data_IF_043614307245
#
_entry.id   IF_043614307245
#
_cell.length_a   1.000
_cell.length_b   1.000
_cell.length_c   1.000
_cell.angle_alpha   90.00
_cell.angle_beta   90.00
_cell.angle_gamma   90.00
#
_symmetry.space_group_name_H-M   'P 1'
#
loop_
_entity.id
_entity.type
_entity.pdbx_description
1 polymer ?
#
# COMPACT_ATOMS: atom_id res chain seq x y z
N UNK A 1 -11.09 6.27 -5.48
CA UNK A 1 -10.66 5.53 -3.88
C UNK A 1 -9.67 4.68 -4.14
N UNK A 2 -7.86 4.55 -3.09
CA UNK A 2 -7.18 3.84 -2.87
C UNK A 2 -6.98 2.92 -2.34
N UNK A 3 -6.62 1.43 -1.99
CA UNK A 3 -6.43 0.87 -1.11
C UNK A 3 -4.54 0.82 -1.28
N UNK A 4 -4.30 0.30 0.51
CA UNK A 4 -2.76 -0.23 0.30
C UNK A 4 -2.78 -1.82 1.44
N UNK A 5 -1.69 -2.19 1.65
CA UNK A 5 -1.37 -2.69 2.69
C UNK A 5 -2.12 -4.29 2.58
N UNK A 6 -2.40 -5.02 3.51
CA UNK A 6 -3.43 -6.10 3.95
C UNK A 6 -4.79 -5.81 3.44
N UNK A 7 -5.44 -4.36 2.35
CA UNK A 7 -6.67 -4.68 2.73
C UNK A 7 -6.67 -4.49 0.86
N UNK A 8 -5.40 -4.43 0.19
CA UNK A 8 -4.71 -5.70 -1.11
C UNK A 8 -5.13 -7.51 -0.60
N UNK A 9 -5.57 -8.27 -1.57
CA UNK A 9 -6.17 -8.83 -2.14
C UNK A 9 -4.26 -9.74 -2.28
N UNK A 10 -3.44 -9.54 -1.22
CA UNK A 10 -2.31 -10.79 -1.29
C UNK A 10 -1.73 -10.66 0.22
N UNK A 11 -1.69 -12.39 0.28
CA UNK A 11 -0.92 -12.69 1.50
C UNK A 11 0.65 -12.54 1.05
N UNK A 12 1.26 -11.83 2.07
CA UNK A 12 2.62 -11.66 2.11
C UNK A 12 3.12 -13.19 3.39
N UNK A 13 4.49 -13.62 2.99
CA UNK A 13 4.81 -14.78 3.64
C UNK A 13 5.71 -13.74 5.11
N UNK A 14 5.41 -14.59 6.27
CA UNK A 14 5.63 -14.29 7.94
C UNK A 14 7.25 -13.48 7.68
N UNK A 15 7.49 -13.13 8.67
CA UNK A 15 8.93 -12.10 8.83
C UNK A 15 9.03 -10.94 8.44
N UNK A 16 7.79 -9.94 8.55
CA UNK A 16 7.81 -8.12 8.31
C UNK A 16 7.02 -8.33 6.77
N UNK A 17 6.95 -8.71 5.84
CA UNK A 17 6.94 -8.62 4.52
C UNK A 17 5.05 -8.13 4.40
N UNK A 18 4.48 -8.28 5.33
CA UNK A 18 3.09 -7.44 5.51
C UNK A 18 3.61 -5.93 5.90
N UNK A 19 4.35 -5.57 6.63
CA UNK A 19 5.26 -4.33 6.68
C UNK A 19 5.51 -4.03 5.53
N UNK A 20 6.47 -4.46 4.88
CA UNK A 20 7.20 -3.72 4.16
C UNK A 20 6.35 -3.74 3.06
N UNK A 21 5.20 -4.41 2.54
CA UNK A 21 3.85 -4.51 1.59
C UNK A 21 3.42 -2.99 1.52
N UNK A 22 3.27 -2.60 3.23
CA UNK A 22 2.46 -1.72 3.55
C UNK A 22 3.18 -0.46 3.09
N UNK A 23 3.66 -0.45 3.48
CA UNK A 23 5.18 1.25 3.18
C UNK A 23 4.60 1.65 2.01
N UNK A 24 5.38 0.21 1.22
CA UNK A 24 5.87 0.17 -0.35
C UNK A 24 4.34 0.88 -0.99
N UNK A 25 3.28 -0.31 -1.02
CA UNK A 25 1.90 0.45 -1.57
C UNK A 25 1.06 1.22 -1.01
N UNK A 26 1.40 1.88 0.34
CA UNK A 26 0.83 3.07 1.23
C UNK A 26 2.12 4.42 0.00
N UNK A 27 3.04 4.55 0.16
CA UNK A 27 3.74 5.82 -0.43
C UNK A 27 3.69 5.26 -1.93
N UNK A 28 2.89 5.02 -2.68
CA UNK A 28 2.10 4.32 -3.96
C UNK A 28 0.89 5.27 -4.13
N UNK A 29 0.05 4.64 -3.52
CA UNK A 29 -1.69 5.26 -2.82
C UNK A 29 -1.54 6.68 -2.60
N UNK A 30 -0.33 7.16 -1.66
CA UNK A 30 -0.18 8.46 -1.28
C UNK A 30 -0.15 9.45 -2.32
N UNK A 31 0.67 8.49 -3.26
CA UNK A 31 1.68 9.67 -4.41
C UNK A 31 0.27 10.15 -5.57
N UNK A 32 0.10 8.82 -5.91
CA UNK A 32 -1.61 8.88 -6.29
C UNK A 32 -2.46 9.48 -6.05
N UNK A 33 -3.31 9.90 -5.03
CA UNK A 33 -3.95 10.68 -4.35
C UNK A 33 -3.91 12.08 -4.25
N UNK A 34 -2.31 12.55 -4.04
CA UNK A 34 -2.10 13.46 -4.34
C UNK A 34 -2.00 14.26 -5.54
N UNK A 35 -1.43 13.33 -6.67
CA UNK A 35 -1.88 13.37 -7.71
C UNK A 35 -3.28 13.68 -8.35
N UNK A 36 -3.91 13.36 -7.86
CA UNK A 36 -5.75 13.66 -8.11
C UNK A 36 -6.49 14.83 -7.54
N UNK A 37 -6.33 15.06 -6.31
CA UNK A 37 -6.39 16.25 -5.48
C UNK A 37 -5.71 17.84 -5.83
N UNK A 38 -4.52 17.43 -6.59
CA UNK A 38 -4.01 18.53 -7.52
C UNK A 38 -4.45 19.04 -9.06
#
# INVERSE_FOLDING_TARGET
VFACGEMLDWEGPTGGYLLTACLATGRWAGRAAGRQVG
#
